data_IF_331040217451
#
_entry.id   IF_331040217451
#
_cell.length_a   1.000
_cell.length_b   1.000
_cell.length_c   1.000
_cell.angle_alpha   90.00
_cell.angle_beta   90.00
_cell.angle_gamma   90.00
#
_symmetry.space_group_name_H-M   'P 1'
#
loop_
_entity.id
_entity.type
_entity.pdbx_description
1 polymer ?
#
# COMPACT_ATOMS: atom_id res chain seq x y z
N UNK A 1 2.57 12.70 9.22
CA UNK A 1 2.13 11.39 8.55
C UNK A 1 0.74 12.51 8.47
N UNK A 2 0.50 12.46 6.61
CA UNK A 2 -1.11 12.89 6.41
C UNK A 2 -1.87 12.07 6.06
N UNK A 3 -3.25 11.83 6.47
CA UNK A 3 -3.91 10.96 7.00
C UNK A 3 -4.75 10.85 5.89
N UNK A 4 -4.81 11.76 4.78
CA UNK A 4 -5.87 11.23 3.64
C UNK A 4 -5.03 10.95 2.74
N UNK A 5 -3.73 11.44 2.40
CA UNK A 5 -3.36 11.02 1.44
C UNK A 5 -2.63 9.53 1.50
N UNK A 6 -2.41 8.97 3.52
CA UNK A 6 -2.35 7.61 3.34
C UNK A 6 -3.74 6.21 2.78
N UNK A 7 -4.46 7.20 3.39
CA UNK A 7 -6.13 6.44 2.74
C UNK A 7 -5.55 5.81 0.93
N UNK A 8 -5.78 7.40 0.40
CA UNK A 8 -5.35 6.74 -1.11
C UNK A 8 -4.56 6.03 -1.90
N UNK A 9 -3.30 6.28 -0.97
CA UNK A 9 -2.15 5.10 -0.89
C UNK A 9 -2.06 3.79 -0.76
N UNK A 10 -3.10 3.42 0.25
CA UNK A 10 -3.97 2.40 0.63
C UNK A 10 -4.28 1.66 -0.03
N UNK A 11 -5.85 2.39 -0.59
CA UNK A 11 -6.91 2.01 -1.30
C UNK A 11 -5.99 1.82 -2.81
N UNK A 12 -5.11 2.56 -3.36
CA UNK A 12 -4.61 2.10 -4.28
C UNK A 12 -3.34 0.83 -4.91
N UNK A 13 -3.11 0.47 -3.42
CA UNK A 13 -2.26 -0.75 -3.18
C UNK A 13 -3.17 -1.96 -3.21
N UNK A 14 -4.27 -1.64 -3.17
CA UNK A 14 -5.13 -3.07 -3.14
C UNK A 14 -5.68 -3.25 -4.22
N UNK A 15 -6.13 -4.49 -4.81
CA UNK A 15 -6.68 -4.85 -6.10
C UNK A 15 -7.98 -4.18 -6.31
N UNK A 16 -8.53 -3.95 -7.15
CA UNK A 16 -9.64 -2.75 -7.66
C UNK A 16 -9.42 -1.42 -6.88
N UNK A 17 -8.78 -0.99 -6.02
CA UNK A 17 -8.69 0.20 -5.80
C UNK A 17 -9.53 0.31 -4.48
N UNK A 18 -10.07 -0.88 -3.74
CA UNK A 18 -10.81 -1.37 -2.54
C UNK A 18 -10.32 -1.74 -1.27
N UNK A 19 -10.89 -1.29 -0.38
CA UNK A 19 -10.03 -2.24 0.78
C UNK A 19 -11.23 -2.43 1.92
N UNK A 20 -11.58 -3.26 2.50
CA UNK A 20 -12.43 -3.23 3.99
C UNK A 20 -11.88 -2.17 5.04
N UNK A 21 -12.68 -2.10 6.36
CA UNK A 21 -12.40 -0.84 6.94
C UNK A 21 -11.24 -1.65 8.01
N UNK A 22 -11.46 -3.02 8.12
CA UNK A 22 -10.44 -4.04 8.96
C UNK A 22 -9.23 -3.63 8.46
N UNK A 23 -8.91 -3.77 7.16
CA UNK A 23 -7.68 -3.71 6.22
C UNK A 23 -6.97 -2.48 6.37
N UNK A 24 -7.86 -1.44 6.11
CA UNK A 24 -7.14 -0.10 5.59
C UNK A 24 -6.61 0.14 7.18
N UNK A 25 -7.17 0.01 8.70
CA UNK A 25 -7.02 -0.02 10.00
C UNK A 25 -5.93 -0.85 9.96
N UNK A 26 -5.56 -1.84 9.50
CA UNK A 26 -4.32 -2.69 9.89
C UNK A 26 -3.01 -2.12 9.26
N UNK A 27 -3.09 -1.75 7.21
CA UNK A 27 -2.31 -1.14 7.18
C UNK A 27 -1.60 0.41 7.60
N UNK A 28 -2.48 1.07 8.01
CA UNK A 28 -2.26 1.94 8.81
C UNK A 28 -1.66 1.74 10.03
N UNK A 29 -2.06 1.07 10.83
CA UNK A 29 -0.72 0.66 11.93
C UNK A 29 0.14 0.39 11.51
N UNK A 30 0.76 -0.38 10.64
CA UNK A 30 1.93 -0.62 9.57
C UNK A 30 1.92 0.61 9.17
N UNK A 31 1.85 1.69 8.89
CA UNK A 31 2.62 2.75 8.27
C UNK A 31 2.49 3.73 9.36
N UNK A 32 1.88 3.47 10.41
CA UNK A 32 2.49 4.64 11.69
C UNK A 32 3.67 3.91 12.38
N UNK A 33 3.85 3.05 12.16
CA UNK A 33 5.18 2.27 12.39
C UNK A 33 6.52 2.64 11.45
N UNK A 34 6.16 3.39 10.11
CA UNK A 34 7.31 3.26 9.40
C UNK A 34 7.89 4.67 9.89
N UNK A 35 8.22 5.07 10.79
CA UNK A 35 9.24 6.28 10.84
C UNK A 35 8.86 7.36 10.16
N UNK A 36 9.73 8.76 9.99
CA UNK A 36 9.97 9.79 9.81
C UNK A 36 9.75 9.68 8.01
N UNK A 37 10.33 9.13 7.58
CA UNK A 37 10.06 8.89 6.21
C UNK A 37 9.26 8.81 5.12
N UNK A 38 7.73 8.01 5.81
CA UNK A 38 6.86 8.28 5.27
C UNK A 38 6.03 9.08 5.60
N UNK A 39 6.47 9.28 6.97
CA UNK A 39 5.41 11.37 7.74
C UNK A 39 5.65 11.98 6.85
N UNK A 40 6.93 11.93 6.38
CA UNK A 40 7.36 13.32 5.50
C UNK A 40 6.99 12.96 4.16
N UNK A 41 7.34 11.92 3.44
CA UNK A 41 6.64 11.73 2.33
C UNK A 41 4.93 12.13 1.94
N UNK A 42 4.47 11.81 2.82
CA UNK A 42 3.07 11.84 2.88
C UNK A 42 2.69 13.34 2.92
N UNK A 43 3.53 14.01 3.75
CA UNK A 43 3.43 15.60 3.99
C UNK A 43 3.99 16.36 2.79
N UNK A 44 4.46 15.85 2.19
CA UNK A 44 5.04 16.50 1.21
C UNK A 44 4.29 16.30 -0.50
N UNK A 45 3.53 15.24 -0.40
CA UNK A 45 2.40 14.96 -1.37
C UNK A 45 1.43 15.70 -1.03
N UNK A 46 0.77 15.94 0.11
CA UNK A 46 -0.31 16.40 0.57
C UNK A 46 -0.37 17.99 0.28
N UNK A 47 0.99 18.42 0.58
CA UNK A 47 1.28 20.22 0.00
C UNK A 47 1.10 20.42 -1.76
N UNK A 48 1.02 19.40 -2.53
CA UNK A 48 0.54 19.76 -3.45
C UNK A 48 -0.53 20.01 -3.96
N UNK A 49 -1.56 19.74 -3.22
CA UNK A 49 -2.87 19.86 -3.35
C UNK A 49 -3.15 20.12 -1.44
N UNK A 50 -3.14 21.74 -1.79
CA UNK A 50 -3.47 22.47 -0.16
C UNK A 50 -5.41 22.34 -0.51
N UNK A 51 -5.91 22.27 1.10
CA UNK A 51 -7.21 21.76 1.59
C UNK A 51 -7.91 20.49 0.83
N UNK A 52 -7.06 19.55 0.60
CA UNK A 52 -7.18 18.16 0.38
C UNK A 52 -8.14 17.55 1.46
N UNK A 53 -9.34 17.38 0.41
CA UNK A 53 -10.67 16.57 1.26
C UNK A 53 -11.28 15.66 0.39
N UNK A 54 -10.72 14.51 0.68
CA UNK A 54 -10.93 12.97 0.25
C UNK A 54 -12.48 12.82 -0.28
N UNK A 55 -12.88 13.05 1.07
CA UNK A 55 -14.52 12.61 1.08
C UNK A 55 -15.37 13.84 1.12
N UNK A 56 -14.82 15.11 1.18
CA UNK A 56 -15.63 15.95 0.28
C UNK A 56 -15.49 15.99 -0.99
N UNK A 57 -14.70 15.58 -1.45
CA UNK A 57 -14.26 16.05 -2.83
C UNK A 57 -14.61 14.58 -3.91
N UNK A 58 -15.22 13.48 -2.83
CA UNK A 58 -15.45 12.52 -3.56
C UNK A 58 -14.48 11.61 -4.43
N UNK A 59 -12.91 11.68 -3.85
CA UNK A 59 -11.81 11.09 -4.52
C UNK A 59 -11.78 9.35 -3.67
N UNK A 60 -13.14 9.17 -2.66
CA UNK A 60 -13.04 8.21 -2.01
C UNK A 60 -14.44 8.05 -2.00
N UNK A 61 -15.06 6.42 -2.38
CA UNK A 61 -16.37 6.05 -2.14
C UNK A 61 -16.51 5.09 -1.52
N UNK A 62 -17.36 4.94 -0.22
CA UNK A 62 -17.92 4.16 0.66
C UNK A 62 -18.68 3.18 -0.20
N UNK A 63 -18.21 1.43 -0.16
CA UNK A 63 -18.79 0.64 -0.41
C UNK A 63 -19.13 -0.07 0.27
N UNK A 64 -20.30 -1.30 0.01
CA UNK A 64 -20.45 -2.20 1.81
C UNK A 64 -19.11 -2.77 2.34
N UNK A 65 -18.87 -2.40 3.32
CA UNK A 65 -17.92 -2.54 4.44
C UNK A 65 -16.21 -2.17 4.43
N UNK A 66 -16.20 -1.09 3.24
CA UNK A 66 -15.18 -0.67 2.67
C UNK A 66 -15.11 0.92 2.46
N UNK A 67 -14.22 0.92 1.58
CA UNK A 67 -13.99 2.31 0.97
C UNK A 67 -12.88 2.01 -0.18
N UNK A 68 -13.63 2.62 -1.58
CA UNK A 68 -12.96 2.68 -2.38
C UNK A 68 -11.95 3.54 -3.13
N UNK A 69 -11.27 4.00 -4.00
CA UNK A 69 -10.58 4.92 -4.48
C UNK A 69 -11.61 5.45 -5.87
N UNK A 70 -12.08 6.07 -6.23
CA UNK A 70 -13.03 6.92 -7.55
C UNK A 70 -11.53 7.33 -8.62
N UNK A 71 -12.00 6.79 -9.57
CA UNK A 71 -11.03 7.32 -10.70
C UNK A 71 -10.49 9.06 -10.54
N UNK A 72 -11.48 9.86 -10.34
CA UNK A 72 -11.22 11.44 -9.64
C UNK A 72 -9.80 11.35 -8.63
N UNK A 73 -10.08 9.89 -7.76
CA UNK A 73 -9.31 9.89 -6.57
C UNK A 73 -7.74 9.17 -7.19
N UNK A 74 -7.66 8.81 -8.13
CA UNK A 74 -6.65 8.27 -9.10
C UNK A 74 -5.89 9.12 -9.80
N UNK A 75 -6.67 10.29 -10.60
CA UNK A 75 -6.03 11.69 -11.38
C UNK A 75 -5.03 12.04 -10.12
N UNK A 76 -6.11 12.26 -8.95
CA UNK A 76 -5.65 13.58 -8.21
C UNK A 76 -4.08 12.90 -7.59
N UNK A 77 -4.03 11.66 -7.12
CA UNK A 77 -3.20 11.04 -6.47
C UNK A 77 -2.03 10.74 -7.39
N UNK A 78 -2.10 10.48 -8.53
CA UNK A 78 -1.10 10.72 -9.81
C UNK A 78 -0.60 12.24 -10.04
N UNK A 79 -1.14 13.07 -10.42
CA UNK A 79 -0.91 14.56 -10.40
C UNK A 79 0.30 14.75 -9.02
N UNK A 80 -0.32 14.65 -7.96
CA UNK A 80 0.40 14.28 -6.50
C UNK A 80 2.22 13.67 -7.02
N UNK A 81 1.51 12.51 -7.55
CA UNK A 81 2.97 11.84 -7.31
C UNK A 81 4.31 12.16 -8.67
N UNK A 82 3.67 12.36 -9.90
CA UNK A 82 4.11 12.60 -11.42
C UNK A 82 5.06 13.85 -11.11
N UNK A 83 5.02 14.81 -10.15
CA UNK A 83 6.38 15.91 -9.15
C UNK A 83 7.10 15.44 -8.71
N UNK A 84 7.41 14.19 -8.09
CA UNK A 84 8.04 13.41 -7.20
C UNK A 84 9.19 13.02 -8.16
N UNK A 85 8.63 12.10 -9.05
CA UNK A 85 9.69 11.39 -9.94
C UNK A 85 10.58 12.44 -10.62
N UNK A 86 10.33 13.47 -11.04
CA UNK A 86 11.05 14.48 -11.07
C UNK A 86 12.34 15.10 -10.18
N UNK A 87 12.04 15.06 -9.06
CA UNK A 87 12.19 15.36 -7.86
C UNK A 87 13.37 14.27 -7.31
N UNK A 88 12.94 13.05 -7.27
CA UNK A 88 13.88 11.40 -7.03
C UNK A 88 14.77 11.63 -7.88
N UNK A 89 14.69 11.57 -9.15
CA UNK A 89 16.27 11.46 -10.61
C UNK A 89 17.42 12.68 -9.88
N UNK A 90 17.01 13.42 -8.60
CA UNK A 90 18.40 14.16 -8.35
C UNK A 90 18.48 13.60 -6.61
N UNK A 91 17.43 13.39 -6.12
CA UNK A 91 17.82 12.15 -4.69
C UNK A 91 18.55 11.13 -4.55
N UNK A 92 18.62 10.29 -5.75
CA UNK A 92 19.05 8.99 -5.97
C UNK A 92 20.80 9.13 -6.24
N UNK A 93 21.20 10.14 -6.70
CA UNK A 93 22.55 10.61 -7.04
C UNK A 93 23.32 11.16 -6.17
N UNK A 94 23.10 10.63 -4.42
CA UNK A 94 23.80 11.24 -4.10
C UNK A 94 24.33 9.34 -3.11
N UNK A 95 23.83 8.26 -3.19
CA UNK A 95 24.03 7.25 -2.28
C UNK A 95 24.58 6.18 -3.52
N UNK A 96 25.90 6.77 -4.43
CA UNK A 96 26.41 5.46 -4.81
C UNK A 96 27.64 5.77 -5.03
N UNK A 97 28.05 5.58 -3.85
CA UNK A 97 29.66 4.78 -3.36
C UNK A 97 29.62 3.89 -2.23
N UNK A 98 29.41 2.31 -2.59
CA UNK A 98 29.84 1.29 -2.80
C UNK A 98 29.35 0.38 -3.14
N UNK A 99 29.91 -0.32 -3.99
CA UNK A 99 30.10 -1.81 -4.66
C UNK A 99 29.32 -3.22 -4.30
N UNK A 100 28.92 -3.63 -5.24
CA UNK A 100 28.86 -5.09 -4.75
C UNK A 100 27.78 -5.81 -4.44
N UNK A 101 27.05 -6.10 -5.37
CA UNK A 101 25.59 -7.38 -5.56
C UNK A 101 24.79 -7.95 -4.29
N UNK A 102 23.46 -7.54 -4.98
CA UNK A 102 21.94 -7.73 -4.79
C UNK A 102 21.63 -8.30 -6.17
N UNK A 103 21.09 -10.08 -5.10
CA UNK A 103 20.31 -10.21 -6.58
C UNK A 103 19.09 -9.73 -6.31
N UNK A 104 17.93 -10.39 -7.64
CA UNK A 104 17.01 -9.52 -8.45
C UNK A 104 15.98 -9.75 -7.21
N UNK A 105 15.71 -8.78 -6.55
CA UNK A 105 14.27 -9.07 -5.55
C UNK A 105 13.28 -9.49 -6.35
N UNK A 106 12.33 -10.43 -6.27
CA UNK A 106 11.19 -11.38 -6.72
C UNK A 106 10.38 -10.30 -6.82
N UNK A 107 9.28 -9.94 -7.96
CA UNK A 107 8.02 -9.32 -7.98
C UNK A 107 7.52 -9.86 -6.96
N UNK A 108 6.78 -8.61 -5.92
CA UNK A 108 5.61 -8.39 -5.14
C UNK A 108 4.64 -9.81 -5.11
N UNK A 109 4.06 -9.73 -6.59
CA UNK A 109 3.06 -10.86 -6.87
C UNK A 109 3.36 -12.45 -6.70
N UNK A 110 5.03 -13.09 -6.75
CA UNK A 110 5.27 -14.10 -6.02
C UNK A 110 5.52 -14.26 -4.34
N UNK A 111 5.31 -13.23 -3.72
CA UNK A 111 5.29 -13.28 -2.20
C UNK A 111 3.81 -13.44 -1.89
N UNK A 112 2.54 -13.23 -2.68
CA UNK A 112 1.17 -13.26 -2.51
C UNK A 112 1.08 -15.25 -2.37
N UNK A 113 1.34 -15.61 -3.59
CA UNK A 113 1.67 -17.19 -4.11
C UNK A 113 1.82 -18.02 -2.90
N UNK A 114 3.30 -17.80 -2.60
CA UNK A 114 4.22 -18.44 -1.09
C UNK A 114 3.26 -18.42 0.18
N UNK A 115 2.82 -17.39 -0.14
CA UNK A 115 1.88 -17.23 1.61
C UNK A 115 0.57 -18.03 1.19
N UNK A 116 0.06 -18.63 0.25
CA UNK A 116 -1.48 -18.48 -0.35
C UNK A 116 -0.85 -20.69 -0.34
N UNK A 117 0.18 -21.06 -0.38
CA UNK A 117 0.68 -22.32 -0.36
C UNK A 117 0.73 -22.83 0.87
N UNK A 118 1.66 -22.10 1.56
CA UNK A 118 1.76 -22.77 3.66
C UNK A 118 0.39 -22.25 4.21
N UNK A 119 -0.53 -21.80 3.54
CA UNK A 119 -1.88 -22.19 4.33
C UNK A 119 -3.02 -23.45 4.01
N UNK A 120 -2.34 -23.89 2.60
CA UNK A 120 -3.46 -24.99 2.01
C UNK A 120 -2.82 -26.21 2.60
N UNK A 121 -1.20 -26.21 2.90
CA UNK A 121 -0.62 -27.12 3.85
C UNK A 121 -0.76 -27.46 5.07
N UNK A 122 -1.25 -26.48 5.86
CA UNK A 122 -2.15 -26.45 7.04
C UNK A 122 -3.67 -26.97 6.49
N UNK A 123 -4.00 -26.87 6.18
CA UNK A 123 -5.56 -27.23 6.13
C UNK A 123 -5.65 -28.74 5.70
N UNK A 124 -4.97 -28.84 4.44
CA UNK A 124 -4.21 -30.71 4.45
C UNK A 124 -3.82 -31.73 5.68
N UNK A 125 -3.32 -31.10 6.34
CA UNK A 125 -2.54 -31.44 7.85
C UNK A 125 -3.78 -31.89 8.54
N UNK A 126 -4.33 -31.14 8.86
CA UNK A 126 -5.98 -30.90 9.88
C UNK A 126 -6.96 -32.02 9.61
N UNK A 127 -7.53 -32.01 8.24
CA UNK A 127 -8.07 -32.86 7.49
C UNK A 127 -7.32 -34.84 7.53
N UNK A 128 -6.33 -34.69 7.31
CA UNK A 128 -5.68 -36.06 7.62
C UNK A 128 -5.47 -36.27 9.17
N UNK A 129 -5.03 -35.59 10.05
CA UNK A 129 -5.70 -35.91 11.33
C UNK A 129 -7.28 -36.27 11.89
N UNK A 130 -7.78 -35.67 11.15
CA UNK A 130 -9.38 -36.48 11.37
C UNK A 130 -9.57 -37.73 10.37
N UNK A 131 -9.26 -37.89 9.74
CA UNK A 131 -9.24 -39.58 8.94
C UNK A 131 -8.53 -40.45 9.42
N UNK A 132 -7.65 -40.13 10.27
CA UNK A 132 -6.94 -41.18 11.25
C UNK A 132 -7.32 -41.16 12.51
N UNK A 133 -8.29 -40.45 12.78
CA UNK A 133 -8.98 -40.38 14.26
C UNK A 133 -10.93 -41.64 14.27
N UNK A 134 -10.93 -42.57 13.11
CA UNK A 134 -12.21 -43.18 13.11
C UNK A 134 -11.73 -44.82 12.84
#
# INVERSE_FOLDING_TARGET
MNFQVTVLKVLVSYPDGFAVMDDIKRDMAILATSGRDWADRTKRLAARVPDLDIFSQGLVGRESGGWKITEKGRTVLEFMEARTVLNQSVETAQSETVDAHVPPLPPLADRAKRRRERRERRREGRERARSNAS
#
